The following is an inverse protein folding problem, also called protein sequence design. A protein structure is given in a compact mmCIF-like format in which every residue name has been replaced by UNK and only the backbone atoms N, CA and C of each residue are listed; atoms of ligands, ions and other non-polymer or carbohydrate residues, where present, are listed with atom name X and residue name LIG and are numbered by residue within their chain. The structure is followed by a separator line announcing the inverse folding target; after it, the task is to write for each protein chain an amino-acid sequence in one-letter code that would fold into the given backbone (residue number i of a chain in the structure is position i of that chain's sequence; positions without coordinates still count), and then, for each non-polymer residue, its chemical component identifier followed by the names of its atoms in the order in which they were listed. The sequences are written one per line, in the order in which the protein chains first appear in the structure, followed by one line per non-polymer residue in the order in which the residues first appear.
data_IF_790141373233
#
_entry.id   IF_790141373233
#
_cell.length_a   1.000
_cell.length_b   1.000
_cell.length_c   1.000
_cell.angle_alpha   90.00
_cell.angle_beta   90.00
_cell.angle_gamma   90.00
#
_symmetry.space_group_name_H-M   'P 1'
#
loop_
_entity.id
_entity.type
_entity.pdbx_description
1 polymer ?
#
# COMPACT_ATOMS: atom_id res chain seq x y z
N UNK A 1 7.15 11.21 6.91
CA UNK A 1 8.46 10.93 6.32
C UNK A 1 9.11 11.44 5.66
N UNK A 2 8.80 12.02 4.17
CA UNK A 2 9.33 13.04 3.32
C UNK A 2 9.08 14.52 3.96
N UNK A 3 8.71 15.24 5.16
CA UNK A 3 9.04 16.47 5.21
C UNK A 3 10.23 16.90 5.06
N UNK A 4 10.60 18.25 4.79
CA UNK A 4 11.97 18.94 4.18
C UNK A 4 12.19 19.49 4.96
N UNK A 5 12.00 19.86 6.14
CA UNK A 5 12.43 20.54 7.39
C UNK A 5 13.34 19.80 8.24
N UNK A 6 12.29 18.34 8.60
CA UNK A 6 12.61 18.13 9.82
C UNK A 6 12.23 16.41 9.89
N UNK A 7 11.81 15.79 8.73
CA UNK A 7 11.87 14.78 8.12
C UNK A 7 13.15 13.82 8.15
N UNK A 8 12.50 12.32 8.16
CA UNK A 8 13.60 11.06 7.85
C UNK A 8 14.73 11.29 6.69
N UNK A 9 13.63 11.50 5.86
CA UNK A 9 14.27 12.26 4.34
C UNK A 9 15.43 13.03 4.50
N UNK A 10 15.27 14.27 5.17
CA UNK A 10 16.19 15.36 4.86
C UNK A 10 17.09 14.89 6.10
N UNK A 11 17.26 14.02 7.22
CA UNK A 11 17.95 13.56 8.16
C UNK A 11 18.91 12.32 7.21
N UNK A 12 18.49 11.69 6.35
CA UNK A 12 18.68 11.00 5.76
C UNK A 12 20.00 11.53 4.78
N UNK A 13 19.29 12.38 4.08
CA UNK A 13 20.13 13.29 2.78
C UNK A 13 21.09 14.41 3.37
N UNK A 14 21.16 14.59 5.06
CA UNK A 14 22.54 15.58 5.42
C UNK A 14 23.31 14.52 5.63
N UNK A 15 23.47 13.30 5.81
CA UNK A 15 24.80 11.75 5.88
C UNK A 15 25.15 11.61 4.84
N UNK A 16 23.64 11.54 3.92
CA UNK A 16 24.19 10.62 2.64
C UNK A 16 23.60 11.44 1.60
N UNK A 17 24.01 12.36 0.82
CA UNK A 17 23.23 13.31 -0.22
C UNK A 17 23.35 12.69 -1.46
N UNK A 18 23.57 11.76 -1.79
CA UNK A 18 23.39 10.67 -2.79
C UNK A 18 21.89 9.60 -2.48
N UNK A 19 22.07 9.92 -1.85
CA UNK A 19 20.67 8.87 -0.98
C UNK A 19 19.12 8.82 -2.23
N UNK A 20 19.12 7.92 -2.53
CA UNK A 20 17.46 8.10 -2.97
C UNK A 20 16.21 7.81 -2.18
N UNK A 21 15.35 8.97 -1.99
CA UNK A 21 14.38 8.67 -1.79
C UNK A 21 13.13 8.25 -2.31
N UNK A 22 12.90 6.84 -2.26
CA UNK A 22 11.59 6.15 -3.28
C UNK A 22 10.49 5.95 -2.41
N UNK A 23 9.23 6.53 -2.74
CA UNK A 23 8.33 5.85 -1.79
C UNK A 23 7.89 4.27 -2.69
N UNK A 24 7.61 3.67 -1.98
CA UNK A 24 6.88 2.09 -2.40
C UNK A 24 6.24 2.14 -3.36
N UNK A 25 6.73 1.37 -4.07
CA UNK A 25 4.64 1.33 -4.92
C UNK A 25 3.58 1.34 -4.42
N UNK A 26 3.32 0.31 -3.57
CA UNK A 26 2.00 -0.24 -2.57
C UNK A 26 1.80 0.90 -2.32
N UNK A 27 2.58 1.99 -1.33
CA UNK A 27 2.22 3.41 -0.51
C UNK A 27 2.11 4.34 -1.82
N UNK A 28 2.62 4.66 -3.15
CA UNK A 28 2.40 5.91 -3.98
C UNK A 28 0.81 4.96 -4.41
N UNK A 29 0.53 3.78 -4.99
CA UNK A 29 -1.01 3.73 -5.08
C UNK A 29 -1.54 4.23 -4.53
N UNK A 30 -1.43 3.82 -2.84
CA UNK A 30 -2.49 4.36 -1.84
C UNK A 30 -2.41 5.92 -1.59
N UNK A 31 -1.46 6.75 -1.78
CA UNK A 31 -1.32 7.90 -2.18
C UNK A 31 -2.51 8.07 -3.33
N UNK A 32 -2.06 8.02 -4.38
CA UNK A 32 -3.59 8.58 -5.63
C UNK A 32 -4.14 8.35 -5.03
N UNK A 33 -5.00 7.36 -4.56
CA UNK A 33 -6.16 6.89 -4.06
C UNK A 33 -6.81 7.62 -3.23
N UNK A 34 -5.86 8.00 -2.20
CA UNK A 34 -5.79 8.96 -1.19
C UNK A 34 -6.79 10.25 -1.64
N UNK A 35 -5.49 10.68 -2.66
CA UNK A 35 -5.74 12.06 -2.70
C UNK A 35 -6.62 11.86 -4.11
N UNK A 36 -6.94 12.10 -4.82
CA UNK A 36 -8.10 11.50 -6.20
C UNK A 36 -9.63 11.42 -5.57
N UNK A 37 -9.89 10.52 -4.48
CA UNK A 37 -11.08 10.84 -4.07
C UNK A 37 -11.28 11.82 -2.43
N UNK A 38 -10.16 12.76 -1.97
CA UNK A 38 -10.13 13.46 -0.86
C UNK A 38 -10.27 15.03 -1.31
N UNK A 39 -9.84 15.36 -2.87
CA UNK A 39 -9.96 17.05 -3.75
C UNK A 39 -11.36 16.81 -3.82
N UNK A 40 -12.27 15.74 -3.92
CA UNK A 40 -13.99 15.70 -4.33
C UNK A 40 -14.50 15.64 -3.15
N UNK A 41 -15.17 16.65 -2.53
CA UNK A 41 -16.00 16.56 -1.43
C UNK A 41 -17.12 15.58 -1.37
N UNK A 42 -17.91 15.26 -1.89
CA UNK A 42 -18.56 14.45 -1.50
C UNK A 42 -17.92 12.86 -1.63
N UNK A 43 -16.80 12.58 -1.66
CA UNK A 43 -15.75 11.31 -2.02
C UNK A 43 -15.37 11.48 -0.71
N UNK A 44 -14.74 12.44 -0.21
CA UNK A 44 -14.02 12.69 1.30
C UNK A 44 -15.33 12.35 2.24
N UNK A 45 -16.43 13.32 2.27
CA UNK A 45 -17.42 13.09 3.14
C UNK A 45 -17.77 11.35 2.86
N UNK A 46 -17.89 11.03 2.51
CA UNK A 46 -18.62 9.06 2.10
C UNK A 46 -17.01 8.61 2.67
N UNK A 47 -15.86 8.49 2.28
CA UNK A 47 -14.46 8.11 3.13
C UNK A 47 -14.65 8.37 4.79
N UNK A 48 -14.94 9.25 5.35
CA UNK A 48 -15.22 9.54 6.27
C UNK A 48 -16.67 9.08 7.27
N UNK A 49 -17.01 8.93 6.38
CA UNK A 49 -18.68 8.01 6.85
C UNK A 49 -18.44 6.48 6.68
N UNK A 50 -17.31 5.90 5.84
CA UNK A 50 -17.61 4.56 5.92
C UNK A 50 -16.83 4.38 6.58
N UNK A 51 -15.29 5.09 7.50
CA UNK A 51 -14.14 4.68 7.92
C UNK A 51 -15.21 4.83 9.78
N UNK A 52 -15.89 5.84 9.87
CA UNK A 52 -16.74 5.72 11.12
C UNK A 52 -17.57 4.67 11.08
N UNK A 53 -18.01 3.54 10.24
CA UNK A 53 -18.73 2.29 10.84
C UNK A 53 -17.82 0.83 11.67
N UNK A 54 -16.59 0.89 10.98
CA UNK A 54 -15.71 -0.01 11.68
C UNK A 54 -15.90 0.17 13.14
N UNK A 55 -15.38 1.89 13.25
CA UNK A 55 -15.14 2.24 14.51
C UNK A 55 -16.20 2.20 15.49
N UNK A 56 -17.46 2.71 14.63
CA UNK A 56 -18.96 2.43 16.04
C UNK A 56 -19.23 0.72 16.26
N UNK A 57 -19.26 -0.29 15.91
CA UNK A 57 -19.05 -1.48 15.71
C UNK A 57 -17.81 -2.11 17.03
N UNK A 58 -16.83 -1.88 16.77
CA UNK A 58 -15.36 -2.29 17.47
C UNK A 58 -15.35 -1.36 18.63
N UNK A 59 -15.83 -0.46 18.84
CA UNK A 59 -16.12 0.36 20.23
C UNK A 59 -16.84 -0.11 21.31
N UNK A 60 -17.80 -1.03 21.13
CA UNK A 60 -17.97 -1.74 21.56
C UNK A 60 -19.07 -3.15 21.78
N UNK A 61 -18.80 -4.05 22.49
CA UNK A 61 -18.80 -5.48 22.10
C UNK A 61 -20.44 -5.77 22.50
N UNK A 62 -21.44 -5.28 22.66
CA UNK A 62 -22.75 -5.05 22.47
C UNK A 62 -23.20 -4.70 20.99
N UNK A 63 -22.23 -3.58 20.61
CA UNK A 63 -22.35 -3.14 19.12
C UNK A 63 -21.94 -4.16 18.59
N UNK A 64 -21.10 -5.09 18.48
CA UNK A 64 -20.57 -5.74 17.83
C UNK A 64 -21.27 -7.20 17.80
N UNK A 65 -21.83 -7.38 18.97
CA UNK A 65 -22.88 -8.88 19.17
C UNK A 65 -23.98 -8.58 17.93
N UNK A 66 -24.11 -7.13 18.06
CA UNK A 66 -25.14 -7.10 17.17
C UNK A 66 -25.06 -7.04 15.53
N UNK A 67 -23.93 -7.28 15.20
CA UNK A 67 -23.77 -7.88 13.98
C UNK A 67 -23.81 -9.22 13.66
N UNK A 68 -23.83 -10.18 14.55
CA UNK A 68 -23.67 -11.63 14.37
C UNK A 68 -22.76 -12.09 13.64
N UNK A 69 -23.12 -12.69 12.21
CA UNK A 69 -22.22 -13.25 11.33
C UNK A 69 -21.50 -12.25 10.71
N UNK A 70 -22.01 -11.27 10.49
CA UNK A 70 -21.23 -9.95 9.60
C UNK A 70 -19.93 -9.76 10.81
N UNK A 71 -18.73 -10.00 9.21
CA UNK A 71 -16.94 -9.48 9.78
C UNK A 71 -16.73 -8.31 9.44
N UNK A 72 -16.94 -6.79 9.77
CA UNK A 72 -15.92 -6.07 9.74
C UNK A 72 -14.72 -5.46 10.09
N UNK A 73 -14.21 -5.62 8.72
CA UNK A 73 -12.55 -5.42 8.68
C UNK A 73 -12.63 -4.05 9.92
N UNK A 74 -11.34 -4.60 10.39
CA UNK A 74 -10.29 -3.24 10.89
C UNK A 74 -9.89 -2.02 10.14
N UNK A 75 -10.31 -1.25 9.99
CA UNK A 75 -9.53 -0.38 8.67
C UNK A 75 -8.53 0.65 9.78
N UNK A 76 -7.43 0.56 9.40
CA UNK A 76 -6.18 1.73 9.42
C UNK A 76 -6.62 2.52 8.48
N UNK A 77 -6.52 3.83 9.29
CA UNK A 77 -6.91 5.20 8.60
C UNK A 77 -5.73 5.50 7.46
N UNK A 78 -4.33 4.83 7.27
CA UNK A 78 -3.78 4.92 5.61
C UNK A 78 -3.54 3.51 4.85
N UNK A 79 -4.65 2.88 5.02
CA UNK A 79 -4.51 1.46 4.16
C UNK A 79 -5.65 1.31 3.16
N UNK A 80 -5.36 2.09 2.09
CA UNK A 80 -6.64 1.50 0.93
C UNK A 80 -6.78 0.24 0.57
N UNK A 81 -6.15 -0.96 0.94
CA UNK A 81 -6.83 -1.99 1.12
C UNK A 81 -7.73 -2.52 1.79
N UNK A 82 -7.66 -1.72 3.56
CA UNK A 82 -8.56 -2.05 4.20
C UNK A 82 -9.99 -1.83 3.65
N UNK A 83 -10.16 -0.01 3.23
CA UNK A 83 -11.35 0.29 2.40
C UNK A 83 -11.63 -0.36 1.75
N UNK A 84 -11.30 -0.82 0.83
CA UNK A 84 -11.29 -1.96 -0.23
C UNK A 84 -12.53 -3.11 0.33
N UNK A 85 -11.33 -3.81 1.46
CA UNK A 85 -12.51 -4.84 2.15
C UNK A 85 -13.97 -4.24 2.92
N UNK A 86 -13.81 -3.32 3.37
CA UNK A 86 -14.74 -2.65 4.20
C UNK A 86 -15.53 -2.15 3.21
N UNK A 87 -15.58 -2.15 1.93
CA UNK A 87 -16.57 -1.52 0.79
C UNK A 87 -17.27 -2.26 0.15
N UNK A 88 -16.38 -3.14 0.13
CA UNK A 88 -16.80 -4.44 -0.23
C UNK A 88 -18.15 -5.72 0.43
N UNK A 89 -17.71 -5.82 1.80
CA UNK A 89 -18.57 -6.24 2.94
C UNK A 89 -19.58 -5.25 2.77
N UNK A 90 -19.94 -3.70 2.85
CA UNK A 90 -20.85 -3.01 2.84
C UNK A 90 -21.75 -3.41 1.82
N UNK A 91 -20.99 -3.30 0.23
CA UNK A 91 -22.20 -3.53 -0.85
C UNK A 91 -22.87 -4.85 -0.50
N UNK A 92 -22.08 -6.37 -0.48
CA UNK A 92 -22.49 -7.40 -0.31
C UNK A 92 -23.61 -7.51 0.41
N UNK A 93 -23.63 -7.07 1.90
CA UNK A 93 -24.33 -7.32 3.14
C UNK A 93 -24.91 -5.55 3.20
N UNK A 94 -25.48 -5.17 2.53
CA UNK A 94 -26.11 -3.93 2.03
C UNK A 94 -27.37 -3.66 2.99
N UNK A 95 -28.13 -4.45 3.12
CA UNK A 95 -29.83 -4.46 4.11
C UNK A 95 -29.17 -5.25 4.84
N UNK A 96 -28.92 -5.88 5.00
CA UNK A 96 -28.19 -6.75 6.61
C UNK A 96 -27.40 -5.67 7.60
N UNK A 97 -26.49 -4.64 6.92
CA UNK A 97 -26.77 -3.81 7.67
C UNK A 97 -27.43 -2.93 8.08
N UNK A 98 -28.62 -2.32 7.19
CA UNK A 98 -29.47 -1.23 7.47
C UNK A 98 -30.58 -1.85 8.71
N UNK A 99 -30.67 -3.49 8.22
CA UNK A 99 -31.35 -4.12 9.36
C UNK A 99 -30.83 -4.02 10.76
N UNK A 100 -29.35 -4.18 10.54
CA UNK A 100 -28.60 -4.35 11.82
C UNK A 100 -28.36 -3.12 12.72
N UNK A 101 -28.55 -1.51 11.79
CA UNK A 101 -28.63 -0.35 12.67
C UNK A 101 -30.22 -0.42 13.30
N UNK A 102 -30.97 -0.92 12.11
CA UNK A 102 -32.55 -0.64 12.05
C UNK A 102 -32.70 -1.42 14.12
N UNK A 103 -32.10 -2.68 14.35
CA UNK A 103 -32.37 -3.72 15.13
C UNK A 103 -31.85 -2.34 16.46
N UNK A 104 -30.33 -1.96 16.20
CA UNK A 104 -29.74 -0.92 17.21
C UNK A 104 -30.88 -0.06 17.80
N UNK A 105 -31.61 0.62 16.77
CA UNK A 105 -32.54 1.35 17.35
C UNK A 105 -33.76 1.59 17.93
N UNK A 106 -34.29 0.34 17.30
CA UNK A 106 -35.72 -0.62 18.37
C UNK A 106 -35.11 -1.06 19.27
N UNK A 107 -34.09 -1.10 19.61
CA UNK A 107 -33.53 -1.61 20.68
C UNK A 107 -33.75 -0.50 22.11
N UNK A 108 -34.38 -0.45 22.89
CA UNK A 108 -35.03 0.26 24.35
C UNK A 108 -33.22 0.66 25.33
N UNK A 109 -32.73 -0.46 25.28
CA UNK A 109 -31.18 -0.61 25.85
C UNK A 109 -30.24 0.40 25.30
N UNK A 110 -30.43 0.86 24.12
CA UNK A 110 -29.33 1.56 23.25
C UNK A 110 -29.11 2.64 24.19
N UNK A 111 -28.08 3.75 24.15
CA UNK A 111 -28.27 5.04 24.76
C UNK A 111 -28.43 5.88 23.63
N UNK A 112 -28.53 7.18 23.97
CA UNK A 112 -28.89 8.03 22.70
C UNK A 112 -27.86 7.95 21.51
N UNK A 113 -27.07 8.27 21.88
CA UNK A 113 -25.56 8.72 21.31
C UNK A 113 -25.39 7.22 19.95
N UNK A 114 -25.63 6.13 20.25
CA UNK A 114 -25.75 4.86 19.89
C UNK A 114 -26.70 4.80 18.69
N UNK A 115 -27.91 5.43 19.39
CA UNK A 115 -29.23 5.75 18.20
C UNK A 115 -29.31 6.69 16.95
N UNK A 116 -28.66 7.66 17.65
CA UNK A 116 -28.40 8.71 16.93
C UNK A 116 -27.49 8.55 15.81
N UNK A 117 -26.48 8.12 15.56
CA UNK A 117 -25.45 7.14 15.13
C UNK A 117 -25.88 6.38 13.75
N UNK A 118 -26.43 5.17 14.19
CA UNK A 118 -26.93 4.30 14.06
C UNK A 118 -28.05 5.08 12.72
N UNK A 119 -28.91 5.67 13.78
CA UNK A 119 -29.86 7.08 12.26
C UNK A 119 -29.00 7.41 11.51
N UNK A 120 -28.13 8.17 11.42
CA UNK A 120 -26.83 8.69 10.48
C UNK A 120 -26.78 7.99 9.70
N UNK A 121 -26.02 6.62 9.91
CA UNK A 121 -25.78 5.50 9.15
C UNK A 121 -27.08 5.04 8.26
N UNK A 122 -28.15 4.73 8.59
CA UNK A 122 -29.82 4.65 8.02
C UNK A 122 -29.78 5.38 6.66
N UNK A 123 -29.55 6.95 6.96
CA UNK A 123 -30.06 7.77 6.75
C UNK A 123 -28.99 7.46 5.41
N UNK A 124 -27.84 7.56 5.50
CA UNK A 124 -26.95 7.51 4.53
C UNK A 124 -26.69 6.57 3.44
N UNK A 125 -27.44 5.39 3.90
CA UNK A 125 -27.28 3.97 3.52
C UNK A 125 -28.68 4.28 2.37
N UNK A 126 -29.45 5.30 2.49
CA UNK A 126 -30.74 5.86 2.01
C UNK A 126 -30.50 6.71 0.87
N UNK A 127 -29.48 7.39 0.97
CA UNK A 127 -29.11 8.80 0.22
C UNK A 127 -28.19 8.04 -1.23
N UNK A 128 -29.13 8.32 -2.14
CA UNK A 128 -28.47 7.90 -3.90
C UNK A 128 -26.75 8.64 -4.05
N UNK A 129 -26.20 9.52 -3.11
CA UNK A 129 -25.20 10.43 -3.63
C UNK A 129 -24.32 9.16 -3.13
N UNK A 130 -24.35 8.75 -1.46
CA UNK A 130 -23.86 7.96 -0.61
C UNK A 130 -23.38 6.82 -1.25
N UNK A 131 -24.85 6.03 -1.93
CA UNK A 131 -24.52 4.90 -3.14
C UNK A 131 -23.99 5.09 -4.12
N UNK A 132 -24.10 6.07 -4.69
CA UNK A 132 -23.47 6.21 -6.14
C UNK A 132 -21.73 6.11 -6.22
N UNK A 133 -21.35 7.02 -4.95
CA UNK A 133 -19.29 6.97 -4.60
C UNK A 133 -19.56 5.13 -4.07
N UNK A 134 -20.08 4.91 -3.42
CA UNK A 134 -20.25 3.59 -2.91
C UNK A 134 -19.89 2.49 -4.42
N UNK A 135 -20.69 2.67 -4.95
CA UNK A 135 -20.50 2.28 -6.17
C UNK A 135 -19.15 2.37 -7.43
N UNK A 136 -19.13 3.59 -7.28
CA UNK A 136 -18.09 4.02 -7.94
C UNK A 136 -16.67 3.57 -7.70
N UNK A 137 -16.54 3.89 -6.03
CA UNK A 137 -15.33 3.53 -5.23
C UNK A 137 -14.96 2.03 -5.23
N UNK A 138 -15.91 1.32 -5.29
CA UNK A 138 -16.06 -0.50 -5.47
C UNK A 138 -15.53 -0.60 -6.84
N UNK A 139 -15.85 -0.16 -7.97
CA UNK A 139 -15.74 -0.10 -9.50
C UNK A 139 -14.25 0.02 -9.36
N UNK A 140 -13.63 1.52 -8.77
CA UNK A 140 -12.55 1.61 -8.47
C UNK A 140 -11.37 0.77 -7.79
N UNK A 141 -12.01 -0.11 -6.88
CA UNK A 141 -11.05 -0.48 -6.06
C UNK A 141 -10.80 -2.25 -6.74
N UNK A 142 -11.72 -2.93 -7.18
CA UNK A 142 -11.90 -3.78 -7.86
C UNK A 142 -10.95 -3.77 -9.11
N UNK A 143 -10.29 -2.92 -10.01
CA UNK A 143 -9.60 -2.66 -10.60
C UNK A 143 -8.30 -2.10 -10.55
N UNK A 144 -7.93 -1.84 -9.05
CA UNK A 144 -6.68 -1.69 -8.29
C UNK A 144 -6.44 -2.41 -7.11
N UNK A 145 -7.17 -3.05 -7.54
CA UNK A 145 -6.23 -4.82 -5.58
C UNK A 145 -5.53 -5.38 -6.56
N UNK A 146 -5.64 -5.73 -8.07
CA UNK A 146 -4.46 -6.49 -8.87
C UNK A 146 -3.32 -5.87 -8.94
N UNK A 147 -3.57 -4.66 -8.96
CA UNK A 147 -2.53 -3.26 -8.87
C UNK A 147 -1.67 -3.43 -7.45
N UNK A 148 -2.41 -3.65 -6.49
CA UNK A 148 -1.95 -3.43 -5.36
C UNK A 148 -1.05 -4.78 -4.98
N UNK A 149 -2.00 -5.81 -5.33
CA UNK A 149 -1.31 -7.09 -5.27
C UNK A 149 0.24 -7.20 -5.81
N UNK A 150 0.11 -6.70 -7.31
CA UNK A 150 0.99 -6.78 -8.03
C UNK A 150 2.49 -5.90 -7.27
N UNK A 151 2.37 -4.74 -7.08
CA UNK A 151 2.98 -3.70 -6.39
C UNK A 151 3.96 -3.84 -4.88
N UNK A 152 2.62 -4.94 -4.57
CA UNK A 152 3.28 -5.51 -3.02
C UNK A 152 3.65 -6.99 -2.99
N UNK A 153 4.21 -7.31 -4.57
CA UNK A 153 4.97 -8.65 -4.70
C UNK A 153 6.27 -7.86 -4.21
N UNK A 154 7.52 -8.92 -3.97
CA UNK A 154 8.69 -8.60 -4.00
C UNK A 154 9.29 -8.86 -5.24
N UNK A 155 9.08 -8.22 -6.07
CA UNK A 155 9.91 -8.11 -7.78
C UNK A 155 11.00 -7.28 -7.51
N UNK A 156 12.08 -7.57 -8.25
CA UNK A 156 12.85 -6.25 -8.53
C UNK A 156 12.58 -5.74 -10.19
N UNK A 157 11.79 -6.09 -10.39
CA UNK A 157 11.24 -5.51 -11.78
C UNK A 157 10.07 -4.64 -11.75
N UNK A 158 10.75 -3.11 -11.94
CA UNK A 158 10.05 -2.21 -12.21
C UNK A 158 9.50 -2.07 -13.44
N UNK A 159 10.08 -3.30 -14.14
CA UNK A 159 9.60 -3.17 -16.03
C UNK A 159 7.60 -3.39 -15.81
N UNK A 160 7.89 -4.42 -14.83
CA UNK A 160 6.28 -5.42 -14.93
C UNK A 160 5.73 -4.27 -14.04
N UNK A 161 5.86 -3.53 -13.15
CA UNK A 161 5.39 -2.67 -12.14
C UNK A 161 4.66 -1.55 -13.12
N UNK A 162 6.19 -1.04 -13.74
CA UNK A 162 5.37 -0.40 -15.13
C UNK A 162 4.37 -0.80 -15.89
N UNK A 163 4.34 -1.87 -16.48
CA UNK A 163 3.72 -2.34 -17.71
C UNK A 163 2.28 -2.57 -16.76
N UNK A 164 1.95 -3.28 -15.62
CA UNK A 164 0.79 -3.46 -15.00
C UNK A 164 0.18 -2.05 -14.70
N UNK A 165 0.83 -0.86 -14.06
CA UNK A 165 0.51 0.49 -13.69
C UNK A 165 -0.11 1.06 -14.89
N UNK A 166 0.35 1.14 -16.25
CA UNK A 166 -0.06 1.13 -17.62
C UNK A 166 -1.15 0.39 -17.89
N UNK A 167 -1.59 -0.81 -18.03
CA UNK A 167 -2.64 -1.54 -18.21
C UNK A 167 -4.03 -0.72 -17.34
N UNK A 168 -3.45 -1.11 -16.11
CA UNK A 168 -4.92 -0.36 -14.79
C UNK A 168 -5.22 1.01 -15.37
N UNK A 169 -3.83 1.79 -15.90
CA UNK A 169 -4.65 3.05 -16.53
C UNK A 169 -5.24 3.00 -17.90
N UNK A 170 -4.91 2.14 -18.34
CA UNK A 170 -5.88 1.80 -19.60
C UNK A 170 -7.18 1.70 -19.87
N UNK A 171 -7.55 0.12 -18.41
CA UNK A 171 -8.74 -0.31 -17.52
C UNK A 171 -9.32 0.81 -17.68
N UNK A 172 -8.62 2.16 -16.65
CA UNK A 172 -9.56 2.95 -15.89
C UNK A 172 -10.00 4.16 -17.48
N UNK A 173 -9.35 4.21 -18.27
CA UNK A 173 -9.74 4.90 -19.57
C UNK A 173 -10.41 4.38 -19.81
N UNK A 174 -10.64 3.35 -20.62
CA UNK A 174 -11.90 2.59 -20.89
C UNK A 174 -13.55 2.78 -20.47
N UNK A 175 -12.76 2.57 -18.99
CA UNK A 175 -14.46 2.79 -18.21
C UNK A 175 -14.73 4.28 -17.99
N UNK A 176 -14.37 5.28 -18.56
CA UNK A 176 -14.44 6.48 -18.73
C UNK A 176 -15.53 6.85 -19.76
N UNK A 177 -16.30 6.04 -20.32
CA UNK A 177 -17.66 5.70 -21.15
C UNK A 177 -19.14 6.19 -20.78
N UNK A 178 -19.39 6.64 -21.15
CA UNK A 178 -21.27 6.78 -20.95
C UNK A 178 -21.86 5.46 -20.45
N UNK A 179 -21.46 4.42 -21.47
CA UNK A 179 -22.10 2.84 -20.96
C UNK A 179 -21.46 2.38 -19.76
N UNK A 180 -20.38 2.51 -19.22
CA UNK A 180 -19.68 2.32 -18.02
C UNK A 180 -20.80 3.33 -16.89
N UNK A 181 -20.42 4.26 -16.96
CA UNK A 181 -21.20 5.32 -16.08
C UNK A 181 -23.15 4.80 -15.75
N UNK A 182 -23.83 4.29 -17.02
CA UNK A 182 -24.86 3.91 -17.01
C UNK A 182 -25.43 2.88 -16.46
N UNK A 183 -23.87 1.63 -16.53
CA UNK A 183 -24.09 0.34 -15.51
C UNK A 183 -24.32 0.49 -14.14
N UNK A 184 -23.42 1.59 -13.78
CA UNK A 184 -23.34 1.88 -12.37
C UNK A 184 -24.39 2.87 -11.66
N UNK A 185 -25.07 3.53 -12.52
CA UNK A 185 -25.88 4.41 -12.69
C UNK A 185 -27.34 3.56 -11.99
N UNK A 186 -27.64 2.88 -12.82
CA UNK A 186 -28.62 1.55 -12.76
C UNK A 186 -28.56 0.96 -11.37
N UNK A 187 -27.36 0.25 -11.20
CA UNK A 187 -27.19 -0.46 -10.15
C UNK A 187 -27.58 0.33 -8.81
N UNK A 188 -27.23 1.73 -8.78
CA UNK A 188 -27.44 2.30 -7.76
C UNK A 188 -29.08 2.78 -7.71
N UNK A 189 -29.93 3.56 -8.60
CA UNK A 189 -31.35 3.02 -8.58
C UNK A 189 -32.04 2.00 -7.95
N UNK A 190 -31.39 0.88 -8.19
CA UNK A 190 -31.87 -0.84 -7.71
C UNK A 190 -31.88 -0.62 -6.52
N UNK A 191 -31.02 0.57 -5.87
CA UNK A 191 -30.50 0.55 -4.21
C UNK A 191 -31.11 1.39 -3.86
N UNK A 192 -31.09 3.11 -3.96
CA UNK A 192 -31.36 3.59 -3.58
C UNK A 192 -32.38 4.55 -4.51
N UNK A 193 -33.26 5.36 -3.88
CA UNK A 193 -34.41 6.22 -4.71
C UNK A 193 -33.69 7.76 -4.94
N UNK A 194 -33.46 8.03 -6.19
CA UNK A 194 -32.93 9.25 -6.71
C UNK A 194 -33.82 10.19 -6.06
N UNK A 195 -34.07 11.07 -5.41
CA UNK A 195 -34.99 12.74 -5.25
C UNK A 195 -34.49 13.53 -6.14
N UNK A 196 -35.30 13.40 -7.24
CA UNK A 196 -35.04 14.54 -8.06
C UNK A 196 -35.73 15.88 -7.49
N UNK A 197 -36.23 15.81 -6.68
CA UNK A 197 -37.34 17.56 -5.93
C UNK A 197 -36.31 17.48 -5.01
N UNK A 198 -35.70 17.21 -4.79
CA UNK A 198 -34.24 17.40 -3.66
C UNK A 198 -33.87 19.19 -3.50
N UNK A 199 -33.99 19.06 -2.31
CA UNK A 199 -33.24 21.11 -2.49
C UNK A 199 -32.29 21.51 -3.51
N UNK A 200 -31.23 19.91 -3.82
CA UNK A 200 -29.97 20.18 -4.07
C UNK A 200 -29.65 20.20 -5.90
N UNK A 201 -31.05 20.04 -6.75
CA UNK A 201 -31.38 19.86 -7.61
C UNK A 201 -32.83 20.91 -8.30
N UNK A 202 -33.16 21.46 -7.34
CA UNK A 202 -34.13 22.26 -7.40
C UNK A 202 -34.08 23.33 -8.57
N UNK A 203 -34.87 23.73 -9.42
CA UNK A 203 -35.27 24.07 -10.69
C UNK A 203 -34.44 23.39 -11.81
N UNK A 204 -33.47 21.99 -11.71
CA UNK A 204 -33.10 21.28 -12.69
C UNK A 204 -34.00 19.92 -13.04
N UNK A 205 -33.76 19.82 -14.78
CA UNK A 205 -34.18 18.63 -15.16
C UNK A 205 -33.87 16.94 -14.84
N UNK A 206 -34.69 16.04 -14.91
CA UNK A 206 -34.27 14.80 -14.93
C UNK A 206 -32.76 14.49 -15.93
N UNK A 207 -32.34 14.85 -16.61
CA UNK A 207 -31.39 14.81 -17.74
C UNK A 207 -30.22 15.65 -17.05
N UNK A 208 -30.11 16.85 -16.59
CA UNK A 208 -29.36 17.86 -15.91
C UNK A 208 -29.17 16.99 -14.63
N UNK A 209 -30.01 16.38 -14.16
CA UNK A 209 -29.44 15.62 -12.67
C UNK A 209 -28.05 14.69 -13.13
N UNK A 210 -28.87 13.44 -14.18
CA UNK A 210 -28.01 12.99 -14.56
C UNK A 210 -27.00 13.25 -14.96
N UNK A 211 -26.88 14.02 -15.67
CA UNK A 211 -25.63 14.73 -16.33
C UNK A 211 -24.29 15.02 -15.39
N UNK A 212 -25.04 15.87 -13.82
CA UNK A 212 -24.04 16.03 -12.90
C UNK A 212 -23.66 14.70 -12.29
N UNK A 213 -24.40 13.62 -12.42
CA UNK A 213 -23.74 12.11 -11.89
C UNK A 213 -22.55 11.75 -12.96
N UNK A 214 -22.96 12.01 -14.28
CA UNK A 214 -21.91 11.34 -15.11
C UNK A 214 -20.65 12.63 -14.94
N UNK A 215 -20.42 13.77 -14.91
CA UNK A 215 -19.77 14.62 -14.78
C UNK A 215 -19.07 14.42 -13.82
N UNK A 216 -19.87 14.06 -12.31
CA UNK A 216 -18.68 13.57 -10.97
C UNK A 216 -18.30 12.23 -11.23
N UNK A 217 -18.71 11.22 -11.89
CA UNK A 217 -18.05 10.15 -12.78
C UNK A 217 -17.06 9.68 -13.18
N UNK A 218 -17.06 11.01 -14.54
CA UNK A 218 -16.05 11.37 -14.79
C UNK A 218 -14.76 11.95 -14.46
N UNK A 219 -15.08 13.39 -12.87
CA UNK A 219 -14.18 13.76 -12.52
C UNK A 219 -13.32 12.22 -11.83
N UNK A 220 -14.42 11.93 -11.23
CA UNK A 220 -13.39 11.18 -10.57
C UNK A 220 -12.26 9.78 -10.69
N UNK A 221 -12.88 9.41 -12.44
CA UNK A 221 -11.87 8.73 -12.96
C UNK A 221 -10.55 9.56 -13.83
N UNK A 222 -11.09 10.81 -13.78
CA UNK A 222 -9.91 11.48 -14.78
C UNK A 222 -8.93 12.23 -13.73
N UNK A 223 -9.32 12.63 -12.40
CA UNK A 223 -8.50 12.62 -10.84
C UNK A 223 -7.75 11.53 -11.13
N UNK A 224 -8.41 10.14 -10.86
CA UNK A 224 -7.34 8.93 -10.83
C UNK A 224 -6.20 8.92 -11.39
N UNK A 225 -6.61 9.26 -13.10
CA UNK A 225 -5.35 8.58 -14.13
C UNK A 225 -4.12 10.19 -13.66
N UNK A 226 -4.78 11.41 -12.92
CA UNK A 226 -3.75 12.51 -13.17
C UNK A 226 -2.98 11.95 -12.35
N UNK A 227 -3.36 11.73 -10.94
CA UNK A 227 -2.47 11.30 -9.96
C UNK A 227 -1.61 10.46 -10.15
N UNK A 228 -2.21 9.37 -10.99
CA UNK A 228 -1.56 8.21 -11.14
C UNK A 228 -0.10 8.44 -12.38
N UNK A 229 -0.58 9.28 -12.86
CA UNK A 229 0.36 9.82 -13.80
C UNK A 229 1.42 10.76 -12.77
N UNK A 230 1.03 12.09 -12.39
CA UNK A 230 2.17 12.72 -11.55
C UNK A 230 2.74 11.33 -10.77
N UNK A 231 2.21 10.81 -9.88
CA UNK A 231 2.86 9.68 -8.74
C UNK A 231 3.56 8.68 -9.18
N UNK A 232 3.56 8.44 -10.88
CA UNK A 232 4.72 7.05 -11.50
C UNK A 232 5.05 7.43 -12.32
N UNK A 233 5.44 9.11 -12.46
CA UNK A 233 6.48 9.76 -14.02
C UNK A 233 7.89 9.43 -13.43
N UNK A 234 8.79 8.88 -12.00
CA UNK A 234 9.86 8.63 -12.02
C UNK A 234 10.51 7.62 -11.57
N UNK A 235 9.18 6.46 -11.90
CA UNK A 235 9.74 5.51 -11.91
C UNK A 235 10.35 4.77 -13.07
N UNK A 236 10.22 5.45 -13.70
CA UNK A 236 11.67 5.20 -15.51
C UNK A 236 12.58 5.32 -14.97
N UNK A 237 12.95 6.31 -13.94
CA UNK A 237 14.54 6.76 -13.48
C UNK A 237 15.28 5.67 -12.51
N UNK A 238 14.18 4.88 -12.05
CA UNK A 238 14.88 3.63 -10.99
C UNK A 238 15.10 2.29 -11.96
N UNK A 239 14.55 2.27 -13.10
CA UNK A 239 14.67 1.14 -13.90
C UNK A 239 15.88 0.43 -13.72
N UNK A 240 17.34 0.99 -13.44
CA UNK A 240 17.95 0.21 -13.28
C UNK A 240 18.31 -0.80 -12.61
N UNK A 241 17.39 -0.63 -11.62
CA UNK A 241 17.22 -1.59 -10.68
C UNK A 241 17.00 -3.16 -11.48
N UNK A 242 16.36 -3.26 -11.87
CA UNK A 242 16.28 -4.45 -12.74
C UNK A 242 17.75 -4.89 -13.88
N UNK A 243 18.73 -4.51 -13.53
CA UNK A 243 20.09 -4.69 -13.47
C UNK A 243 20.39 -6.17 -13.23
N UNK A 244 20.09 -6.03 -11.71
CA UNK A 244 20.64 -6.80 -10.40
C UNK A 244 18.94 -7.97 -10.23
N UNK A 245 18.14 -8.51 -11.54
CA UNK A 245 17.25 -9.09 -10.87
C UNK A 245 17.35 -10.42 -11.65
N UNK A 246 17.61 -11.16 -10.86
CA UNK A 246 18.34 -12.87 -11.59
C UNK A 246 16.94 -13.16 -12.36
N UNK A 247 15.69 -12.99 -12.43
CA UNK A 247 15.00 -13.81 -13.41
C UNK A 247 15.24 -13.16 -14.44
N UNK A 248 15.94 -12.11 -14.83
CA UNK A 248 16.31 -11.80 -16.60
C UNK A 248 17.71 -11.89 -16.96
N UNK A 249 18.12 -12.43 -16.10
CA UNK A 249 19.74 -12.67 -16.25
C UNK A 249 19.85 -13.79 -17.89
N UNK A 250 18.64 -14.59 -18.00
CA UNK A 250 18.77 -14.80 -19.50
C UNK A 250 18.50 -14.43 -20.61
N UNK A 251 17.26 -13.25 -20.42
CA UNK A 251 16.98 -12.19 -21.09
C UNK A 251 18.29 -11.40 -21.39
N UNK A 252 19.14 -11.12 -20.65
CA UNK A 252 20.35 -9.92 -20.50
C UNK A 252 21.26 -10.69 -21.61
N UNK A 253 21.28 -11.89 -21.19
CA UNK A 253 22.99 -12.51 -21.60
C UNK A 253 22.64 -12.73 -23.33
N UNK A 254 21.19 -12.53 -23.70
CA UNK A 254 20.87 -12.53 -25.01
C UNK A 254 20.68 -11.13 -25.57
N UNK A 255 20.49 -10.55 -24.85
CA UNK A 255 20.41 -8.27 -25.33
C UNK A 255 20.51 -7.58 -24.22
N UNK A 256 21.61 -7.23 -23.87
CA UNK A 256 22.27 -5.86 -23.04
C UNK A 256 21.38 -5.17 -22.51
N UNK A 257 20.34 -4.25 -21.44
CA UNK A 257 19.73 -3.45 -21.56
C UNK A 257 20.43 -2.17 -21.00
N UNK A 258 21.25 -1.76 -22.31
CA UNK A 258 21.79 -0.10 -22.40
C UNK A 258 21.41 1.02 -22.00
N UNK A 259 19.88 1.00 -21.76
CA UNK A 259 19.21 1.98 -21.81
C UNK A 259 19.18 1.84 -19.97
N UNK A 260 19.51 0.89 -19.22
CA UNK A 260 18.92 0.97 -18.18
C UNK A 260 20.11 1.01 -17.43
N UNK A 261 21.51 0.92 -17.85
CA UNK A 261 22.75 1.00 -17.52
C UNK A 261 22.99 2.76 -17.87
N UNK A 262 22.33 3.77 -19.19
CA UNK A 262 22.48 4.63 -19.50
C UNK A 262 21.11 5.52 -17.93
N UNK A 263 20.50 4.72 -17.39
CA UNK A 263 20.32 5.68 -16.31
C UNK A 263 20.68 5.45 -15.18
N UNK A 264 21.07 4.30 -14.92
CA UNK A 264 22.11 4.21 -13.98
C UNK A 264 23.31 5.41 -13.70
N UNK A 265 24.20 5.16 -15.11
CA UNK A 265 25.47 6.85 -14.52
C UNK A 265 24.48 7.89 -14.25
N UNK A 266 23.76 8.49 -15.32
CA UNK A 266 22.90 9.27 -15.35
C UNK A 266 22.70 9.89 -13.72
N UNK A 267 21.77 8.56 -12.79
CA UNK A 267 21.62 8.72 -11.66
C UNK A 267 22.80 8.58 -10.24
N UNK A 268 23.81 8.08 -10.51
CA UNK A 268 25.04 8.07 -9.90
C UNK A 268 26.22 8.18 -10.45
N UNK A 269 26.58 9.39 -10.99
CA UNK A 269 27.56 9.80 -11.68
C UNK A 269 28.90 9.76 -11.02
N UNK A 270 28.94 9.60 -9.78
CA UNK A 270 29.90 10.04 -8.71
C UNK A 270 30.39 8.75 -8.07
N UNK A 271 29.09 7.93 -7.95
CA UNK A 271 29.61 6.28 -7.30
C UNK A 271 29.82 5.50 -8.56
N UNK A 272 29.04 5.47 -10.09
CA UNK A 272 29.58 4.59 -11.25
C UNK A 272 30.55 5.36 -12.16
N UNK A 273 32.04 5.37 -11.84
CA UNK A 273 32.82 6.09 -12.41
C UNK A 273 33.62 5.16 -13.69
N UNK A 274 33.07 3.88 -14.14
CA UNK A 274 33.59 3.19 -14.53
C UNK A 274 32.58 2.02 -15.63
N UNK A 275 31.62 2.58 -15.75
CA UNK A 275 30.73 2.19 -16.97
C UNK A 275 30.89 0.98 -17.88
N UNK A 276 32.40 1.17 -18.41
CA UNK A 276 32.38 0.16 -19.75
C UNK A 276 33.22 -1.49 -18.51
N UNK A 277 33.91 -1.09 -17.34
CA UNK A 277 33.88 -2.27 -16.76
C UNK A 277 32.43 -2.69 -15.95
N UNK A 278 31.64 -1.88 -15.40
CA UNK A 278 30.24 -2.08 -15.06
C UNK A 278 29.72 -3.50 -16.16
N UNK A 279 30.12 -2.84 -17.32
CA UNK A 279 28.95 -3.33 -18.41
C UNK A 279 29.23 -5.13 -18.37
N UNK A 280 31.04 -4.84 -18.54
CA UNK A 280 31.83 -6.34 -19.16
C UNK A 280 31.63 -7.25 -17.74
N UNK A 281 31.57 -6.93 -16.18
CA UNK A 281 31.22 -7.43 -15.14
C UNK A 281 29.77 -7.96 -15.34
N UNK A 282 28.53 -7.37 -15.62
CA UNK A 282 27.47 -7.95 -15.62
C UNK A 282 27.24 -8.92 -16.73
N UNK A 283 28.01 -8.80 -18.25
CA UNK A 283 27.99 -9.60 -19.15
C UNK A 283 28.09 -10.85 -18.30
N UNK A 284 29.49 -11.19 -17.88
CA UNK A 284 30.12 -12.00 -17.09
C UNK A 284 28.81 -12.44 -16.28
N UNK A 285 28.40 -12.06 -15.66
CA UNK A 285 27.37 -12.31 -14.56
C UNK A 285 25.90 -12.98 -15.42
N UNK A 286 25.57 -12.38 -16.39
CA UNK A 286 24.10 -12.85 -16.92
C UNK A 286 24.80 -14.40 -17.73
N UNK A 287 25.67 -14.34 -18.11
CA UNK A 287 26.36 -15.40 -18.77
C UNK A 287 26.05 -17.29 -17.78
N UNK A 288 26.58 -16.93 -16.60
CA UNK A 288 26.76 -17.66 -15.66
C UNK A 288 25.56 -17.73 -14.78
N UNK A 289 24.95 -19.22 -15.41
CA UNK A 289 23.62 -19.89 -14.91
C UNK A 289 23.83 -19.87 -13.18
N UNK A 290 24.52 -19.93 -12.99
CA UNK A 290 25.56 -20.25 -11.28
C UNK A 290 24.45 -18.80 -10.60
N UNK A 291 24.49 -17.77 -11.24
CA UNK A 291 23.45 -16.54 -10.45
C UNK A 291 22.35 -16.37 -11.01
N UNK A 292 21.34 -16.88 -11.96
CA UNK A 292 20.01 -17.18 -12.12
C UNK A 292 19.47 -17.52 -11.12
N UNK A 293 17.99 -17.13 -11.08
CA UNK A 293 17.15 -17.86 -10.48
C UNK A 293 17.59 -17.52 -9.06
N UNK A 294 18.88 -17.29 -8.40
CA UNK A 294 18.71 -16.89 -7.18
C UNK A 294 18.12 -16.09 -6.31
N UNK A 295 17.57 -15.85 -4.92
CA UNK A 295 17.72 -14.65 -4.28
C UNK A 295 18.53 -13.69 -4.54
N UNK A 296 18.71 -12.22 -4.67
CA UNK A 296 19.27 -10.76 -4.76
C UNK A 296 20.79 -11.32 -3.60
N UNK A 297 19.95 -11.66 -2.14
CA UNK A 297 21.32 -11.75 -1.19
C UNK A 297 22.15 -12.45 -1.20
N UNK A 298 21.60 -13.83 -2.01
CA UNK A 298 22.61 -14.97 -2.59
C UNK A 298 23.66 -14.55 -3.38
N UNK A 299 23.25 -13.82 -4.42
CA UNK A 299 24.12 -13.25 -5.34
C UNK A 299 25.28 -11.95 -4.95
N UNK A 300 24.42 -11.37 -3.85
CA UNK A 300 25.59 -10.64 -2.91
C UNK A 300 26.60 -11.41 -2.63
N UNK A 301 26.29 -12.24 -1.63
CA UNK A 301 27.33 -13.20 -1.10
C UNK A 301 28.20 -13.56 -2.16
N UNK A 302 27.72 -13.95 -2.99
CA UNK A 302 28.66 -14.74 -4.45
C UNK A 302 29.64 -13.85 -4.90
N UNK A 303 28.88 -12.40 -4.87
CA UNK A 303 29.83 -11.54 -5.47
C UNK A 303 30.66 -10.46 -4.21
N UNK A 304 30.60 -11.09 -3.36
CA UNK A 304 31.41 -10.61 -2.20
C UNK A 304 32.52 -11.43 -2.19
N UNK A 305 32.60 -12.79 -2.23
CA UNK A 305 33.41 -14.02 -2.24
C UNK A 305 34.66 -13.51 -3.43
N UNK A 306 34.27 -12.73 -4.71
CA UNK A 306 35.02 -11.89 -5.35
C UNK A 306 35.38 -10.86 -5.78
N UNK A 307 34.77 -10.21 -4.69
CA UNK A 307 34.54 -8.58 -4.89
C UNK A 307 35.45 -7.56 -5.48
N UNK A 308 37.24 -8.42 -5.40
CA UNK A 308 37.98 -8.16 -6.19
C UNK A 308 38.09 -7.93 -7.40
N UNK A 309 37.17 -9.05 -8.08
CA UNK A 309 37.57 -9.60 -9.30
C UNK A 309 35.98 -8.32 -9.85
N UNK A 310 34.86 -8.44 -9.45
CA UNK A 310 33.63 -8.01 -9.67
C UNK A 310 32.95 -6.72 -9.11
N UNK A 311 34.40 -5.79 -9.05
CA UNK A 311 34.00 -4.96 -8.07
C UNK A 311 33.20 -3.36 -8.45
N UNK A 312 32.49 -3.34 -9.42
CA UNK A 312 31.57 -2.61 -9.86
C UNK A 312 30.38 -3.16 -9.66
N UNK A 313 30.13 -4.83 -10.17
CA UNK A 313 29.04 -5.24 -9.86
C UNK A 313 28.81 -5.26 -8.42
N UNK A 314 29.38 -5.77 -7.41
CA UNK A 314 29.09 -5.80 -6.10
C UNK A 314 28.66 -4.28 -5.55
N UNK A 315 29.29 -2.98 -6.02
CA UNK A 315 28.76 -1.67 -5.81
C UNK A 315 27.19 -1.87 -6.14
N UNK A 316 26.70 -2.28 -7.59
CA UNK A 316 25.03 -1.93 -7.87
C UNK A 316 24.60 -2.81 -7.46
N UNK A 317 24.99 -4.31 -6.79
CA UNK A 317 24.10 -5.04 -6.02
C UNK A 317 23.59 -4.42 -4.65
N UNK A 318 24.96 -3.92 -3.88
CA UNK A 318 24.68 -3.20 -2.68
C UNK A 318 23.80 -2.40 -2.62
N UNK A 319 24.00 -1.17 -3.57
CA UNK A 319 23.06 -0.24 -3.77
C UNK A 319 21.27 -0.45 -4.28
N UNK A 320 21.28 -1.84 -4.88
CA UNK A 320 19.76 -1.85 -5.09
C UNK A 320 19.46 -2.62 -4.09
N UNK A 321 20.45 -3.67 -3.07
CA UNK A 321 19.88 -3.89 -1.93
C UNK A 321 19.42 -2.88 -0.96
N UNK A 322 19.89 -1.65 -0.64
CA UNK A 322 19.57 -0.35 0.05
C UNK A 322 18.29 0.25 -0.38
N UNK A 323 17.89 0.37 -1.47
CA UNK A 323 16.44 0.66 -2.54
C UNK A 323 14.95 -0.20 -2.38
N UNK A 324 14.03 0.27 -1.37
CA UNK A 324 13.11 0.03 -1.15
C UNK A 324 12.19 0.01 -2.11
N UNK A 325 12.84 -0.87 -2.92
CA UNK A 325 11.97 -0.60 -4.35
C UNK A 325 10.12 -1.44 -4.15
N UNK A 326 10.31 -2.52 -2.91
CA UNK A 326 9.13 -3.08 -3.01
C UNK A 326 8.90 -3.26 -1.56
N UNK A 327 8.14 -2.01 -0.76
CA UNK A 327 8.46 -2.64 0.90
C UNK A 327 7.73 -3.19 1.93
N UNK A 328 7.30 -4.43 1.49
CA UNK A 328 6.44 -5.21 1.88
C UNK A 328 7.25 -5.93 3.22
N UNK A 329 8.58 -5.19 3.44
CA UNK A 329 9.33 -5.39 4.59
C UNK A 329 8.97 -4.83 5.68
N UNK A 330 9.22 -3.59 5.15
CA UNK A 330 8.63 -2.00 5.93
C UNK A 330 7.44 -2.09 6.94
N UNK A 331 6.34 -3.02 5.83
CA UNK A 331 5.09 -2.79 6.80
C UNK A 331 5.15 -3.56 7.71
N UNK A 332 5.46 -4.60 7.56
CA UNK A 332 5.34 -6.11 8.42
C UNK A 332 6.36 -5.23 9.69
N UNK A 333 7.94 -5.15 9.75
CA UNK A 333 7.96 -3.95 11.03
C UNK A 333 7.72 -3.01 11.55
N UNK A 334 6.64 -2.16 10.90
CA UNK A 334 5.80 -0.67 11.22
C UNK A 334 4.53 -1.38 12.25
N UNK A 335 4.09 -2.90 11.69
CA UNK A 335 3.14 -3.09 12.26
C UNK A 335 3.26 -4.18 13.51
N UNK A 336 4.48 -4.37 13.40
CA UNK A 336 5.05 -5.17 14.72
C UNK A 336 5.56 -4.27 16.24
N UNK A 337 6.02 -3.00 15.58
CA UNK A 337 6.55 -1.86 16.15
C UNK A 337 4.96 -1.65 16.86
N UNK A 338 4.01 -1.62 15.98
CA UNK A 338 2.53 -1.16 16.83
C UNK A 338 2.28 -2.17 17.71
N UNK A 339 2.54 -3.31 17.50
CA UNK A 339 1.90 -4.26 18.69
C UNK A 339 2.60 -4.25 19.40
N UNK A 340 4.66 -4.27 19.99
CA UNK A 340 5.21 -3.80 20.81
C UNK A 340 4.65 -2.82 21.86
N UNK A 341 4.40 -1.55 21.16
CA UNK A 341 4.28 -0.19 21.85
C UNK A 341 3.04 -0.45 22.04
N UNK A 342 1.63 -1.11 21.52
CA UNK A 342 0.37 -0.93 22.60
C UNK A 342 0.34 -2.04 23.33
N UNK A 343 1.23 -3.24 23.33
CA UNK A 343 1.21 -4.33 24.37
C UNK A 343 1.73 -3.79 25.23
N UNK A 344 2.71 -3.05 25.87
CA UNK A 344 3.46 -3.12 26.78
C UNK A 344 2.62 -1.51 27.48
N UNK A 345 1.99 -0.76 26.46
CA UNK A 345 1.64 0.30 27.34
C UNK A 345 2.10 1.39 28.89
N UNK A 346 3.57 1.06 29.04
CA UNK A 346 4.37 1.56 29.85
C UNK A 346 5.44 1.97 29.00
N UNK A 347 6.24 3.24 29.62
CA UNK A 347 7.13 3.97 29.47
C UNK A 347 8.32 2.94 28.94
N UNK A 348 8.91 2.62 27.93
CA UNK A 348 10.02 1.89 27.76
C UNK A 348 11.20 2.62 27.01
N UNK A 349 12.56 2.34 26.97
CA UNK A 349 13.63 3.26 26.49
C UNK A 349 13.78 2.50 25.16
N UNK A 350 14.07 3.33 24.51
CA UNK A 350 14.35 3.47 22.89
C UNK A 350 14.83 2.04 22.90
N UNK A 351 16.15 1.68 23.52
CA UNK A 351 17.05 0.65 23.64
C UNK A 351 16.15 -0.82 23.41
N UNK A 352 15.48 -0.58 24.53
CA UNK A 352 14.51 -2.10 25.22
C UNK A 352 13.74 -2.23 23.97
N UNK A 353 13.28 -0.83 23.02
CA UNK A 353 12.31 -1.02 21.99
C UNK A 353 12.71 -1.60 20.81
N UNK A 354 14.16 -0.93 20.22
CA UNK A 354 15.02 -1.32 19.16
C UNK A 354 15.00 -2.56 19.09
N UNK A 355 15.79 -3.08 20.16
CA UNK A 355 15.92 -4.82 20.74
C UNK A 355 14.84 -5.65 20.48
N UNK A 356 13.60 -5.49 21.16
CA UNK A 356 12.55 -6.10 20.96
C UNK A 356 11.73 -6.15 19.63
N UNK A 357 12.05 -5.19 18.97
CA UNK A 357 11.54 -5.43 17.61
C UNK A 357 12.29 -5.98 17.14
N UNK A 358 13.81 -5.86 16.91
CA UNK A 358 14.33 -6.24 16.33
C UNK A 358 14.33 -8.53 16.28
N UNK A 359 14.12 -8.50 17.82
CA UNK A 359 13.46 -10.11 18.03
C UNK A 359 12.40 -10.52 17.35
N UNK A 360 11.32 -9.85 17.11
CA UNK A 360 10.09 -10.20 16.56
C UNK A 360 9.99 -9.66 14.79
N UNK A 361 10.60 -8.62 14.54
CA UNK A 361 10.74 -8.63 12.69
C UNK A 361 11.66 -9.88 12.48
N UNK A 362 12.52 -10.31 13.04
CA UNK A 362 13.90 -11.51 12.93
C UNK A 362 12.82 -13.09 13.57
N UNK A 363 11.77 -13.40 13.78
CA UNK A 363 11.83 -14.01 14.50
C UNK A 363 11.93 -15.29 13.62
N UNK A 364 11.69 -15.59 12.57
CA UNK A 364 11.96 -16.67 12.18
C UNK A 364 13.55 -16.55 12.05
N UNK A 365 14.43 -15.96 11.99
CA UNK A 365 15.91 -16.13 12.20
C UNK A 365 16.07 -16.92 13.89
N UNK A 366 15.23 -15.77 14.85
CA UNK A 366 15.55 -16.58 16.15
C UNK A 366 14.77 -18.06 15.99
N UNK A 367 14.29 -18.55 15.86
CA UNK A 367 13.18 -19.64 15.63
C UNK A 367 14.53 -20.96 15.20
N UNK A 368 15.15 -20.27 14.36
CA UNK A 368 16.57 -21.39 13.41
C UNK A 368 17.67 -21.36 14.66
N UNK A 369 18.19 -20.01 15.22
CA UNK A 369 18.42 -19.96 16.03
C UNK A 369 18.42 -20.96 17.69
N UNK A 370 17.44 -21.08 17.80
CA UNK A 370 17.02 -21.39 18.77
C UNK A 370 16.63 -22.95 18.64
N UNK A 371 16.78 -23.14 17.60
CA UNK A 371 17.02 -24.90 17.12
C UNK A 371 18.51 -25.60 17.60
N UNK A 372 19.54 -24.69 17.64
CA UNK A 372 21.17 -25.08 18.06
C UNK A 372 21.11 -25.00 19.46
N UNK A 373 22.47 -24.96 19.98
CA UNK A 373 23.14 -24.69 21.31
C UNK A 373 23.06 -23.10 22.04
N UNK A 374 23.55 -22.56 21.11
CA UNK A 374 23.24 -20.91 20.93
C UNK A 374 22.64 -20.18 21.96
N UNK A 375 21.48 -21.12 21.80
CA UNK A 375 19.91 -20.00 23.15
C UNK A 375 20.47 -20.63 24.59
N UNK A 376 20.90 -22.11 24.63
CA UNK A 376 21.18 -22.57 25.77
C UNK A 376 22.69 -21.90 26.44
N UNK A 377 24.02 -21.08 25.45
CA UNK A 377 24.50 -21.50 25.95
C UNK A 377 24.84 -19.59 26.64
N UNK A 378 23.84 -19.12 25.54
CA UNK A 378 23.03 -17.51 25.88
C UNK A 378 22.45 -17.11 27.07
N UNK A 379 21.72 -18.28 27.64
CA UNK A 379 21.05 -18.56 28.83
C UNK A 379 22.02 -18.65 29.98
N UNK A 380 23.03 -19.67 29.69
CA UNK A 380 24.26 -19.93 30.49
C UNK A 380 25.19 -19.02 30.87
N UNK A 381 25.47 -17.87 29.77
CA UNK A 381 26.03 -16.93 30.06
C UNK A 381 25.42 -15.70 30.93
N UNK A 382 24.34 -15.71 30.48
CA UNK A 382 23.42 -14.49 31.19
C UNK A 382 23.36 -14.82 32.72
N UNK A 383 22.81 -16.35 33.29
CA UNK A 383 23.08 -16.89 34.04
C UNK A 383 24.37 -16.68 35.15
N UNK A 384 25.57 -17.22 34.15
CA UNK A 384 26.66 -16.79 34.63
C UNK A 384 27.36 -14.70 35.03
N UNK A 385 26.49 -14.27 34.26
CA UNK A 385 27.33 -12.85 34.41
C UNK A 385 25.85 -12.04 35.59
N UNK A 386 25.64 -13.12 36.37
CA UNK A 386 24.96 -11.78 37.67
C UNK A 386 26.40 -12.04 38.63
N UNK A 387 26.97 -10.85 38.44
CA UNK A 387 27.91 -10.37 39.33
C UNK A 387 28.29 -8.71 39.46
N UNK A 388 27.28 -8.10 38.41
CA UNK A 388 27.89 -6.68 38.42
C UNK A 388 26.46 -5.75 38.01
N UNK A 389 25.55 -5.89 39.44
CA UNK A 389 24.86 -4.62 40.07
C UNK A 389 23.58 -4.81 39.65
N UNK A 390 22.29 -4.83 40.63
CA UNK A 390 20.97 -4.16 41.38
C UNK A 390 21.49 -2.99 41.19
#
# INVERSE_FOLDING_TARGET
MSGHLNGLQKKVLDKAPQALFVHCLAHRLNLVLLQSLTNISLCRIFYKTISGIPSFFHHSSKRTHNLGPLRIPTVGETRWSSNSKLLRVIINDWNTLKGTFQNIIDNHSSDSTTVQMAKGFISDFNDFNFTFIAHVSNQVFQTTDILFDVLQKRSLDINYCLTHIEKVKTIIKEKRCDTSFQIVFEKCLEKTELNYSGRQYRNMTKEEVVMKFRQLYFEILDNLIMQMEVRFQDLKKISFVSLADPEKFETFSSKFPNDKLQHLEEMFPKIFNNIPRLKNELELIYIDKDFHDKPLQDVILMLHKDKDIYVEAYKLFALIATIPSTSVSVERSFSCLKRLKTYLRNSMTQERLTSLANITIQKDILQDLMKGSLHSDIIELYATAKDDRI
#
